data_IF_404279295531
#
_entry.id   IF_404279295531
#
_cell.length_a   1.000
_cell.length_b   1.000
_cell.length_c   1.000
_cell.angle_alpha   90.00
_cell.angle_beta   90.00
_cell.angle_gamma   90.00
#
_symmetry.space_group_name_H-M   'P 1'
#
loop_
_entity.id
_entity.type
_entity.pdbx_description
1 polymer ?
#
# COMPACT_ATOMS: atom_id res chain seq x y z
N UNK A 1 -8.63 4.03 19.24
CA UNK A 1 -8.02 2.48 18.99
C UNK A 1 -7.14 2.42 17.63
N UNK A 2 -5.82 2.01 17.98
CA UNK A 2 -4.65 2.02 17.30
C UNK A 2 -4.79 0.68 16.23
N UNK A 3 -4.52 1.10 14.60
CA UNK A 3 -4.61 -0.08 13.53
C UNK A 3 -3.93 -1.33 14.03
N UNK A 4 -4.30 -2.03 13.17
CA UNK A 4 -4.06 -3.80 13.66
C UNK A 4 -2.65 -4.39 12.96
N UNK A 5 -1.84 -3.42 12.69
CA UNK A 5 -0.51 -2.88 12.14
C UNK A 5 -0.04 -4.25 11.41
N UNK A 6 0.15 -5.46 12.28
CA UNK A 6 0.38 -6.52 12.27
C UNK A 6 -0.09 -7.66 11.43
N UNK A 7 -1.31 -7.43 11.25
CA UNK A 7 -2.84 -8.21 10.73
C UNK A 7 -2.76 -7.35 9.34
N UNK A 8 -2.38 -6.22 8.86
CA UNK A 8 -2.47 -5.32 7.46
C UNK A 8 -1.37 -6.04 7.01
N UNK A 9 0.05 -5.23 7.50
CA UNK A 9 0.98 -5.88 6.98
C UNK A 9 2.15 -7.21 7.43
N UNK A 10 0.92 -8.50 7.78
CA UNK A 10 1.67 -9.57 7.82
C UNK A 10 2.01 -10.45 6.40
N UNK A 11 3.18 -10.75 6.91
CA UNK A 11 3.85 -11.18 5.30
C UNK A 11 4.52 -10.16 4.39
N UNK A 12 4.95 -9.04 4.51
CA UNK A 12 5.08 -7.64 3.82
C UNK A 12 6.50 -7.80 3.07
N UNK A 13 7.22 -8.69 3.72
CA UNK A 13 8.87 -8.74 2.87
C UNK A 13 8.55 -10.19 2.04
N UNK A 14 7.77 -10.72 2.10
CA UNK A 14 7.00 -11.85 0.66
C UNK A 14 6.29 -10.86 0.07
N UNK A 15 5.22 -10.53 0.33
CA UNK A 15 4.35 -9.60 -0.37
C UNK A 15 4.67 -8.83 -1.03
N UNK A 16 5.55 -8.12 -0.85
CA UNK A 16 6.42 -6.83 -1.20
C UNK A 16 7.36 -7.02 -2.50
N UNK A 17 6.97 -8.53 -3.04
CA UNK A 17 7.65 -9.15 -4.36
C UNK A 17 6.88 -9.89 -5.01
N UNK A 18 6.26 -9.42 -5.52
CA UNK A 18 5.03 -10.12 -6.66
C UNK A 18 5.99 -9.78 -8.62
N UNK A 19 5.90 -11.37 -8.70
CA UNK A 19 6.81 -11.27 -10.07
C UNK A 19 5.27 -11.60 -11.22
N UNK A 20 4.14 -12.37 -10.79
CA UNK A 20 3.84 -12.62 -11.85
C UNK A 20 2.28 -11.51 -11.44
N UNK A 21 1.18 -12.12 -12.45
CA UNK A 21 -0.14 -11.52 -12.80
C UNK A 21 -0.89 -12.31 -11.45
N UNK A 22 -0.89 -13.93 -11.81
CA UNK A 22 -1.14 -15.06 -10.80
C UNK A 22 -0.98 -14.76 -9.31
N UNK A 23 0.09 -14.33 -9.19
CA UNK A 23 0.67 -13.74 -7.77
C UNK A 23 0.26 -13.19 -7.49
N UNK A 24 0.16 -11.65 -8.25
CA UNK A 24 -0.75 -10.48 -7.54
C UNK A 24 -2.18 -10.35 -8.07
N UNK A 25 -3.06 -11.19 -8.06
CA UNK A 25 -5.10 -11.16 -7.94
C UNK A 25 -4.52 -11.64 -6.87
N UNK A 26 -4.17 -13.16 -7.14
CA UNK A 26 -4.28 -13.92 -5.57
C UNK A 26 -3.87 -13.43 -4.32
N UNK A 27 -2.96 -12.72 -4.20
CA UNK A 27 -2.56 -11.74 -3.00
C UNK A 27 -3.53 -10.29 -2.85
N UNK A 28 -3.81 -10.20 -3.85
CA UNK A 28 -4.70 -8.72 -3.69
C UNK A 28 -6.42 -9.74 -3.34
N UNK A 29 -6.96 -10.27 -3.91
CA UNK A 29 -7.75 -11.35 -3.26
C UNK A 29 -7.86 -11.25 -1.75
N UNK A 30 -6.45 -12.30 -1.12
CA UNK A 30 -6.32 -12.06 -0.12
C UNK A 30 -6.63 -11.60 1.27
N UNK A 31 -6.06 -10.23 0.60
CA UNK A 31 -5.63 -8.66 0.88
C UNK A 31 -7.00 -8.43 1.30
N UNK A 32 -7.97 -8.08 0.18
CA UNK A 32 -9.38 -7.64 0.20
C UNK A 32 -10.03 -8.21 0.92
N UNK A 33 -10.14 -9.59 1.15
CA UNK A 33 -10.64 -10.32 2.16
C UNK A 33 -10.56 -10.67 3.20
N UNK A 34 -8.91 -10.52 3.78
CA UNK A 34 -8.73 -10.81 5.27
C UNK A 34 -8.06 -9.57 6.10
N UNK A 35 -7.72 -8.46 5.00
CA UNK A 35 -7.24 -7.87 5.78
C UNK A 35 -7.37 -5.85 5.81
N UNK A 36 -8.58 -5.99 4.50
CA UNK A 36 -9.20 -4.59 3.99
C UNK A 36 -9.93 -4.21 5.17
N UNK A 37 -10.33 -5.32 5.97
CA UNK A 37 -11.50 -4.61 6.82
C UNK A 37 -10.68 -4.29 7.97
N UNK A 38 -9.57 -4.20 7.91
CA UNK A 38 -8.96 -4.02 9.37
C UNK A 38 -8.23 -1.77 8.96
N UNK A 39 -8.65 -1.41 7.95
CA UNK A 39 -8.81 0.29 6.96
C UNK A 39 -9.89 0.74 7.19
N UNK A 40 -11.15 0.18 8.06
CA UNK A 40 -12.56 0.60 7.58
C UNK A 40 -12.52 2.15 8.51
N UNK A 41 -11.64 2.29 9.24
CA UNK A 41 -11.55 3.62 10.25
C UNK A 41 -11.21 4.72 9.22
N UNK A 42 -9.90 4.30 8.34
CA UNK A 42 -9.38 4.87 7.18
C UNK A 42 -10.52 5.29 6.25
N UNK A 43 -11.04 4.69 6.13
CA UNK A 43 -11.99 4.22 4.18
C UNK A 43 -13.35 5.62 4.79
N UNK A 44 -13.60 5.43 6.13
CA UNK A 44 -14.81 6.07 6.76
C UNK A 44 -14.50 7.44 7.32
N UNK A 45 -13.10 7.47 7.58
CA UNK A 45 -13.23 9.01 8.58
C UNK A 45 -13.96 10.25 8.09
N UNK A 46 -14.51 10.51 8.87
CA UNK A 46 -15.04 12.06 9.21
C UNK A 46 -13.88 13.39 8.98
N UNK A 47 -12.73 13.28 9.77
CA UNK A 47 -11.61 13.70 9.62
C UNK A 47 -10.12 12.56 8.99
N UNK A 48 -10.00 12.94 7.86
CA UNK A 48 -9.44 11.99 6.70
C UNK A 48 -7.79 12.41 7.24
N UNK A 49 -7.59 13.39 7.25
CA UNK A 49 -6.10 13.82 7.37
C UNK A 49 -5.52 13.38 8.96
N UNK A 50 -6.72 13.25 9.99
CA UNK A 50 -5.99 12.97 11.56
C UNK A 50 -6.01 11.09 11.32
N UNK A 51 -6.90 11.00 10.62
CA UNK A 51 -6.86 9.28 10.72
C UNK A 51 -5.53 8.77 9.89
N UNK A 52 -5.48 9.66 9.08
CA UNK A 52 -4.46 9.12 7.81
C UNK A 52 -3.15 9.40 8.82
N UNK A 53 -3.20 10.64 9.64
CA UNK A 53 -1.69 10.79 10.13
C UNK A 53 -1.95 9.19 11.22
N UNK A 54 -3.10 8.84 12.27
CA UNK A 54 -2.93 8.08 13.06
C UNK A 54 -2.15 6.92 13.03
N UNK A 55 -3.08 6.50 11.25
CA UNK A 55 -2.50 4.73 10.25
C UNK A 55 -1.11 4.89 10.07
N UNK A 56 -0.44 6.27 9.64
CA UNK A 56 0.86 5.97 9.31
C UNK A 56 1.98 6.17 10.21
N UNK A 57 1.40 6.60 12.23
CA UNK A 57 1.76 6.68 13.29
C UNK A 57 2.37 5.49 13.56
N UNK A 58 1.42 4.59 13.43
CA UNK A 58 0.94 3.31 13.95
C UNK A 58 1.82 2.15 13.46
N UNK A 59 2.34 2.41 11.73
CA UNK A 59 2.66 1.67 11.02
C UNK A 59 4.45 2.26 11.82
N UNK A 60 4.54 3.34 11.51
CA UNK A 60 5.88 3.53 12.14
C UNK A 60 6.50 3.46 13.35
N UNK A 61 5.68 3.44 14.33
CA UNK A 61 5.75 2.70 15.61
C UNK A 61 6.21 1.30 15.66
N UNK A 62 5.28 0.77 14.78
CA UNK A 62 5.72 -0.95 14.58
C UNK A 62 6.76 -1.18 13.96
N UNK A 63 7.28 -0.51 13.07
CA UNK A 63 8.43 -1.00 11.87
C UNK A 63 9.95 0.00 12.78
N UNK A 64 9.44 0.67 13.57
CA UNK A 64 10.69 1.78 14.22
C UNK A 64 11.64 0.67 14.68
N UNK A 65 12.59 0.38 14.45
CA UNK A 65 14.18 0.53 15.10
C UNK A 65 14.93 1.24 15.58
N UNK A 66 15.14 1.66 16.91
CA UNK A 66 15.92 2.59 17.37
C UNK A 66 15.50 4.07 16.87
N UNK A 67 14.27 4.04 16.94
CA UNK A 67 14.12 5.51 16.47
C UNK A 67 13.62 5.79 14.48
N UNK A 68 13.95 4.75 13.75
CA UNK A 68 13.95 4.86 12.34
C UNK A 68 13.29 3.09 12.05
N UNK A 69 12.69 3.38 10.96
CA UNK A 69 12.55 2.25 10.03
C UNK A 69 13.61 2.07 9.12
N UNK A 70 13.98 0.95 9.24
CA UNK A 70 15.22 0.65 8.20
C UNK A 70 15.24 0.61 6.97
N UNK A 71 16.05 0.83 5.65
CA UNK A 71 15.36 1.30 4.44
C UNK A 71 14.70 0.00 4.03
N UNK A 72 15.25 -1.48 3.99
CA UNK A 72 15.14 -2.80 3.81
C UNK A 72 13.43 -2.59 3.93
N UNK A 73 13.04 -2.77 5.28
CA UNK A 73 11.44 -3.00 5.41
C UNK A 73 10.26 -1.12 5.41
N UNK A 74 11.48 0.07 5.29
CA UNK A 74 10.77 0.83 4.28
C UNK A 74 10.42 0.62 3.14
N UNK A 75 11.43 0.08 2.40
CA UNK A 75 10.98 -0.32 1.20
C UNK A 75 9.88 -1.52 0.65
N UNK A 76 9.69 -2.49 1.46
CA UNK A 76 9.17 -3.33 1.62
C UNK A 76 7.80 -2.74 1.92
N UNK A 77 7.61 -1.99 2.70
CA UNK A 77 6.43 -1.13 3.02
C UNK A 77 5.64 -0.80 1.99
N UNK A 78 6.48 0.39 1.39
CA UNK A 78 6.41 1.67 0.64
C UNK A 78 6.07 0.56 -0.83
N UNK A 79 6.63 -0.70 -1.22
CA UNK A 79 5.62 -1.51 -2.21
C UNK A 79 4.42 -2.20 -1.98
N UNK A 80 4.62 -2.49 -0.68
CA UNK A 80 2.77 -2.79 0.24
C UNK A 80 1.89 -2.02 -0.10
N UNK A 81 2.26 -1.11 0.28
CA UNK A 81 1.71 0.80 0.26
C UNK A 81 0.62 0.75 -1.27
N UNK A 82 1.92 0.40 -2.13
CA UNK A 82 1.47 0.51 -4.06
C UNK A 82 1.14 -0.74 -4.49
N UNK A 83 0.99 -2.02 -3.82
CA UNK A 83 0.03 -2.78 -4.69
C UNK A 83 -1.01 -3.03 -3.62
N UNK A 84 -0.96 -3.03 -2.81
CA UNK A 84 -2.43 -3.62 -2.12
C UNK A 84 -3.22 -2.48 -1.51
N UNK A 85 -2.52 -1.90 -0.40
CA UNK A 85 -3.18 -0.96 0.10
C UNK A 85 -4.20 0.48 -0.49
N UNK A 86 -3.59 1.23 -1.51
CA UNK A 86 -3.81 1.98 -2.36
C UNK A 86 -4.89 1.61 -3.80
N UNK A 87 -4.26 0.39 -4.13
CA UNK A 87 -5.45 -0.07 -5.66
C UNK A 87 -6.50 -0.30 -4.82
N UNK A 88 -6.56 -1.16 -3.53
CA UNK A 88 -7.91 -1.64 -3.08
C UNK A 88 -8.89 -0.25 -2.35
N UNK A 89 -8.17 0.79 -1.71
CA UNK A 89 -8.87 2.02 -1.27
C UNK A 89 -9.13 2.63 -2.38
N UNK A 90 -8.84 2.91 -3.44
CA UNK A 90 -8.70 3.62 -4.86
C UNK A 90 -10.12 3.09 -5.48
N UNK A 91 -10.40 1.68 -5.22
CA UNK A 91 -11.91 1.31 -5.83
C UNK A 91 -12.82 1.88 -5.16
N UNK A 92 -12.70 2.46 -3.77
CA UNK A 92 -14.10 2.90 -2.70
C UNK A 92 -14.71 4.44 -3.59
N UNK A 93 -15.88 4.54 -3.21
CA UNK A 93 -16.35 5.85 -3.83
C UNK A 93 -15.39 7.18 -3.71
N UNK A 94 -15.04 7.69 -2.71
CA UNK A 94 -14.10 8.00 -2.36
C UNK A 94 -12.37 8.25 -2.42
N UNK A 95 -12.20 7.02 -2.99
CA UNK A 95 -10.87 6.38 -2.72
C UNK A 95 -9.82 7.46 -3.18
N UNK A 96 -10.10 8.30 -4.06
CA UNK A 96 -9.16 9.03 -4.64
C UNK A 96 -8.92 10.15 -3.77
N UNK A 97 -9.41 10.58 -2.87
CA UNK A 97 -9.38 11.78 -1.72
C UNK A 97 -8.19 11.34 -0.77
N UNK A 98 -8.68 9.65 0.06
CA UNK A 98 -8.16 8.97 1.28
C UNK A 98 -6.66 8.61 0.24
N UNK A 99 -6.49 8.51 -0.96
CA UNK A 99 -5.05 7.80 -1.53
C UNK A 99 -4.28 9.10 -1.75
N UNK A 100 -4.78 10.45 -2.01
CA UNK A 100 -4.43 11.53 -2.14
C UNK A 100 -3.75 12.21 -0.78
N UNK A 101 -4.79 12.39 0.63
CA UNK A 101 -3.70 12.32 1.53
C UNK A 101 -3.22 11.48 2.20
N UNK A 102 -3.69 9.80 2.41
CA UNK A 102 -2.63 9.18 3.05
C UNK A 102 -1.30 8.85 2.10
N UNK A 103 -1.22 9.40 0.80
CA UNK A 103 0.12 9.53 0.26
C UNK A 103 0.91 10.34 0.58
N UNK A 104 0.28 12.12 0.92
CA UNK A 104 1.02 12.88 1.24
C UNK A 104 1.69 12.73 2.67
N UNK A 105 0.83 12.39 3.58
CA UNK A 105 1.01 11.98 4.80
C UNK A 105 1.50 10.90 5.28
N UNK A 106 2.05 9.74 4.76
CA UNK A 106 3.21 8.50 4.47
C UNK A 106 3.96 9.08 3.68
N UNK A 107 4.30 10.33 2.34
CA UNK A 107 5.10 10.68 2.28
C UNK A 107 6.38 11.21 3.04
N UNK A 108 5.55 12.26 3.74
CA UNK A 108 6.34 13.10 5.40
C UNK A 108 6.54 12.29 6.25
N UNK A 109 5.78 11.29 6.76
CA UNK A 109 6.20 10.82 8.01
C UNK A 109 7.34 9.73 7.45
N UNK A 110 7.50 8.77 6.42
CA UNK A 110 8.38 7.99 6.13
C UNK A 110 9.37 9.06 5.65
N UNK A 111 9.59 10.32 5.00
CA UNK A 111 10.59 10.81 4.47
C UNK A 111 10.70 10.47 2.88
N UNK A 112 9.88 9.71 2.32
CA UNK A 112 9.50 9.14 0.76
C UNK A 112 9.09 9.90 -0.13
N UNK A 113 9.02 9.43 -1.04
CA UNK A 113 8.33 10.05 -2.31
C UNK A 113 7.58 8.85 -3.19
N UNK A 114 6.29 8.42 -2.98
CA UNK A 114 5.79 7.01 -3.60
C UNK A 114 4.41 7.81 -4.29
N UNK A 115 4.14 7.15 -5.07
CA UNK A 115 2.69 7.49 -5.63
C UNK A 115 2.11 6.38 -5.76
N UNK A 116 0.50 6.62 -5.83
CA UNK A 116 -0.14 5.60 -6.17
C UNK A 116 -0.74 5.26 -7.37
N UNK A 117 -1.39 4.39 -8.01
CA UNK A 117 -2.01 3.69 -9.18
C UNK A 117 -3.36 2.66 -8.89
N UNK A 118 -4.17 2.47 -9.80
CA UNK A 118 -5.50 1.24 -9.62
C UNK A 118 -4.92 -0.19 -9.31
N UNK A 119 -5.62 -0.89 -9.20
CA UNK A 119 -5.34 -2.29 -9.86
C UNK A 119 -5.42 -2.85 -11.40
N UNK A 120 -5.80 -2.09 -12.19
CA UNK A 120 -5.91 -1.94 -13.39
C UNK A 120 -4.28 -2.47 -14.10
N UNK A 121 -4.10 -1.00 -13.60
CA UNK A 121 -2.65 -0.16 -14.28
C UNK A 121 -1.60 -1.31 -13.71
N UNK A 122 -1.40 -1.25 -12.46
CA UNK A 122 -0.47 -2.39 -12.08
C UNK A 122 -0.29 -3.63 -12.50
N UNK A 123 -1.73 -4.85 -13.11
CA UNK A 123 -1.98 -5.93 -13.79
C UNK A 123 -1.44 -5.71 -15.45
N UNK A 124 -1.69 -4.59 -15.93
CA UNK A 124 -1.11 -4.16 -17.39
C UNK A 124 0.18 -3.88 -16.72
N UNK A 125 0.81 -3.36 -16.23
CA UNK A 125 2.56 -3.29 -15.62
C UNK A 125 3.30 -4.50 -16.28
N UNK A 126 2.56 -5.45 -15.33
CA UNK A 126 3.48 -7.21 -15.34
C UNK A 126 3.42 -7.52 -16.74
N UNK A 127 2.44 -7.10 -17.58
CA UNK A 127 2.68 -7.54 -18.86
C UNK A 127 3.84 -7.21 -19.82
N UNK A 128 4.08 -5.69 -19.56
CA UNK A 128 5.30 -5.39 -20.68
C UNK A 128 6.30 -5.79 -20.28
N UNK A 129 7.09 -6.57 -19.31
CA UNK A 129 7.82 -7.78 -19.17
C UNK A 129 7.56 -9.27 -19.08
N UNK A 130 7.17 -9.42 -20.66
CA UNK A 130 7.62 -10.61 -20.82
C UNK A 130 8.77 -10.79 -21.89
N UNK A 131 10.04 -11.57 -21.13
CA UNK A 131 11.18 -11.80 -21.93
C UNK A 131 12.48 -10.31 -21.62
N UNK A 132 11.92 -9.20 -20.98
CA UNK A 132 13.43 -8.80 -20.74
C UNK A 132 13.26 -7.26 -21.36
N UNK A 133 12.11 -7.70 -22.22
CA UNK A 133 12.33 -6.70 -23.70
C UNK A 133 11.19 -5.71 -23.77
N UNK A 134 11.18 -3.71 -22.80
CA UNK A 134 9.64 -3.01 -22.81
C UNK A 134 9.09 -3.19 -24.03
N UNK A 135 7.91 -3.84 -24.29
CA UNK A 135 6.48 -3.35 -25.12
C UNK A 135 6.57 -1.93 -25.28
N UNK A 136 7.07 -1.06 -25.96
CA UNK A 136 6.21 0.64 -25.27
C UNK A 136 5.05 0.80 -26.43
N UNK A 137 4.61 1.63 -26.14
CA UNK A 137 3.73 2.58 -26.66
C UNK A 137 4.45 3.56 -27.52
N UNK A 138 4.67 3.24 -29.15
CA UNK A 138 4.96 4.40 -29.90
C UNK A 138 3.66 5.64 -29.49
#
# INVERSE_FOLDING_TARGET
MGYNVDKIFEDVAYLSKVHSKKEYEAHTNKFKEERYGELAALVNASDLESECKAFCEDVFTAFKKLGRVRGADQMNLNYFMIYYVFPTILSEENGAAICDTLKDVWNSRFKCNISYTDYDSLMEGFQTKIFGIPIGKN
#
